data_IF_912995403198
#
_entry.id   IF_912995403198
#
_cell.length_a   1.000
_cell.length_b   1.000
_cell.length_c   1.000
_cell.angle_alpha   90.00
_cell.angle_beta   90.00
_cell.angle_gamma   90.00
#
_symmetry.space_group_name_H-M   'P 1'
#
loop_
_entity.id
_entity.type
_entity.pdbx_description
1 polymer ?
#
# COMPACT_ATOMS: atom_id res chain seq x y z
N UNK A 1 -42.43 -32.47 43.95
CA UNK A 1 -40.91 -32.35 43.49
C UNK A 1 -40.61 -32.03 42.13
N UNK A 2 -40.43 -30.59 41.71
CA UNK A 2 -40.19 -30.36 40.26
C UNK A 2 -38.50 -29.91 40.07
N UNK A 3 -37.78 -30.71 39.52
CA UNK A 3 -35.94 -30.77 39.13
C UNK A 3 -36.42 -29.67 38.06
N UNK A 4 -36.21 -28.43 38.08
CA UNK A 4 -35.39 -27.88 37.05
C UNK A 4 -34.06 -27.81 36.60
N UNK A 5 -33.94 -28.47 34.76
CA UNK A 5 -32.59 -28.44 34.71
C UNK A 5 -32.42 -26.90 33.91
N UNK A 6 -31.03 -25.97 34.29
CA UNK A 6 -30.69 -24.80 33.93
C UNK A 6 -30.12 -25.66 32.66
N UNK A 7 -29.87 -25.50 31.51
CA UNK A 7 -29.36 -25.88 30.41
C UNK A 7 -28.37 -24.74 30.20
N UNK A 8 -27.29 -24.76 30.74
CA UNK A 8 -26.30 -23.69 30.23
C UNK A 8 -25.64 -23.66 29.11
N UNK A 9 -26.05 -22.79 27.94
CA UNK A 9 -25.41 -22.28 26.49
C UNK A 9 -24.31 -21.79 26.89
N UNK A 10 -23.39 -22.55 26.78
CA UNK A 10 -21.44 -22.49 26.45
C UNK A 10 -21.91 -21.70 25.13
N UNK A 11 -21.88 -20.43 25.04
CA UNK A 11 -21.92 -19.63 23.46
C UNK A 11 -20.09 -19.53 23.43
N UNK A 12 -19.68 -20.14 22.92
CA UNK A 12 -18.28 -20.11 22.21
C UNK A 12 -18.09 -19.28 21.51
N UNK A 13 -17.54 -17.55 22.17
CA UNK A 13 -16.85 -16.69 21.36
C UNK A 13 -15.88 -16.99 20.59
N UNK A 14 -15.93 -17.76 19.38
CA UNK A 14 -15.14 -17.45 18.02
C UNK A 14 -14.05 -16.42 17.89
N UNK A 15 -13.80 -16.10 18.78
CA UNK A 15 -12.50 -14.86 18.54
C UNK A 15 -11.91 -15.07 17.36
N UNK A 16 -12.10 -14.47 16.20
CA UNK A 16 -11.49 -14.82 14.81
C UNK A 16 -10.20 -14.01 15.33
N UNK A 17 -9.04 -14.26 15.67
CA UNK A 17 -7.96 -13.80 15.55
C UNK A 17 -7.46 -13.04 14.47
N UNK A 18 -6.77 -12.25 14.20
CA UNK A 18 -5.95 -12.00 12.99
C UNK A 18 -4.96 -12.52 12.92
N UNK A 19 -4.88 -13.35 11.75
CA UNK A 19 -3.66 -13.99 11.39
C UNK A 19 -2.52 -13.73 11.74
N UNK A 20 -1.69 -13.70 12.83
CA UNK A 20 -0.44 -13.46 12.67
C UNK A 20 0.26 -13.45 11.25
N UNK A 21 1.18 -12.33 10.70
CA UNK A 21 1.85 -12.74 9.61
C UNK A 21 3.63 -13.05 10.00
N UNK A 22 3.59 -14.09 9.60
CA UNK A 22 5.19 -15.15 9.50
C UNK A 22 6.30 -14.01 9.18
N UNK A 23 6.89 -12.99 10.01
CA UNK A 23 8.42 -12.85 9.17
C UNK A 23 8.95 -13.42 9.21
N UNK A 24 9.90 -13.77 7.77
CA UNK A 24 11.03 -15.00 7.87
C UNK A 24 12.06 -14.62 8.95
N UNK A 25 12.66 -15.82 9.58
CA UNK A 25 13.53 -15.70 10.36
C UNK A 25 14.98 -15.12 9.88
N UNK A 26 15.16 -14.56 8.80
CA UNK A 26 16.37 -13.97 8.40
C UNK A 26 16.36 -12.57 8.25
N UNK A 27 14.91 -12.15 8.17
CA UNK A 27 14.76 -10.36 8.82
C UNK A 27 15.27 -10.15 10.15
N UNK A 28 16.33 -9.26 10.09
CA UNK A 28 17.07 -8.63 11.21
C UNK A 28 16.49 -8.60 12.71
N UNK A 29 16.48 -9.16 13.77
CA UNK A 29 16.11 -8.58 14.82
C UNK A 29 16.44 -7.66 15.45
N UNK A 30 15.89 -6.26 15.49
CA UNK A 30 16.41 -4.72 15.79
C UNK A 30 15.69 -4.14 17.26
N UNK A 31 17.05 -3.42 17.79
CA UNK A 31 16.65 -2.50 18.80
C UNK A 31 15.83 -1.12 18.33
N UNK A 32 15.75 -1.44 16.83
CA UNK A 32 15.10 0.11 16.23
C UNK A 32 15.70 1.60 16.27
N UNK A 33 17.21 1.71 16.25
CA UNK A 33 17.94 2.69 16.70
C UNK A 33 18.69 2.84 15.38
N UNK A 34 17.88 3.52 14.64
CA UNK A 34 17.88 3.66 12.83
C UNK A 34 19.47 4.61 12.64
N UNK A 35 19.70 5.50 13.42
CA UNK A 35 21.40 5.66 13.26
C UNK A 35 22.05 5.14 12.94
N UNK A 36 22.24 4.32 14.11
CA UNK A 36 23.51 2.77 14.00
C UNK A 36 23.02 2.05 13.10
N UNK A 37 22.21 1.53 13.06
CA UNK A 37 21.37 0.04 11.52
C UNK A 37 21.58 0.60 10.66
N UNK A 38 21.55 2.27 10.21
CA UNK A 38 22.27 2.55 9.08
C UNK A 38 23.30 2.50 8.45
N UNK A 39 24.13 3.24 9.73
CA UNK A 39 25.68 3.13 9.52
C UNK A 39 26.66 2.10 9.72
N UNK A 40 25.64 0.47 10.72
CA UNK A 40 26.28 -0.81 10.77
C UNK A 40 25.90 -1.18 9.50
N UNK A 41 24.94 -1.41 8.73
CA UNK A 41 24.79 -1.33 7.63
C UNK A 41 25.57 -0.81 6.29
N UNK A 42 26.15 -0.04 6.42
CA UNK A 42 26.83 1.07 5.38
C UNK A 42 28.41 0.12 5.31
N UNK A 43 28.70 0.32 6.62
CA UNK A 43 29.87 -0.74 6.75
C UNK A 43 30.18 -1.62 6.41
N UNK A 44 29.32 -2.58 6.33
CA UNK A 44 28.53 -3.99 5.32
C UNK A 44 28.71 -3.85 4.14
N UNK A 45 28.70 -2.28 3.75
CA UNK A 45 28.33 -2.25 2.24
C UNK A 45 26.97 -2.84 1.78
N UNK A 46 25.75 -2.68 2.87
CA UNK A 46 24.44 -2.75 2.67
C UNK A 46 23.70 -1.10 3.09
N UNK A 47 22.36 -1.77 2.97
CA UNK A 47 20.93 -0.49 3.23
C UNK A 47 20.47 -1.09 3.79
N UNK A 48 19.38 -0.35 4.84
CA UNK A 48 18.51 -0.52 5.37
C UNK A 48 17.37 -1.16 4.73
N UNK A 49 16.44 -2.43 4.33
CA UNK A 49 15.22 -2.25 3.84
C UNK A 49 14.49 -2.35 5.33
N UNK A 50 12.88 -1.46 5.51
CA UNK A 50 12.17 -1.53 6.10
C UNK A 50 10.84 -1.84 5.55
N UNK A 51 10.44 -2.91 6.47
CA UNK A 51 8.95 -3.54 6.10
C UNK A 51 7.86 -3.09 6.98
N UNK A 52 7.00 -2.41 6.64
CA UNK A 52 5.74 -1.87 7.45
C UNK A 52 4.63 -3.11 6.91
N UNK A 53 4.09 -3.71 8.45
CA UNK A 53 3.25 -4.80 8.28
C UNK A 53 1.96 -4.96 9.19
N UNK A 54 1.23 -5.46 8.81
CA UNK A 54 0.52 -5.79 10.29
C UNK A 54 -0.35 -7.10 10.18
N UNK A 55 -0.93 -7.56 11.43
CA UNK A 55 -1.86 -9.15 10.99
C UNK A 55 -3.07 -8.87 10.69
N UNK A 56 -3.10 -10.10 9.61
CA UNK A 56 -4.34 -9.93 9.50
C UNK A 56 -4.27 -9.58 7.62
N UNK A 57 -3.37 -8.75 7.34
CA UNK A 57 -2.99 -8.16 6.01
C UNK A 57 -3.09 -9.36 4.65
N UNK A 58 -3.55 -9.36 3.73
CA UNK A 58 -3.66 -10.64 2.77
C UNK A 58 -2.09 -10.03 1.95
N UNK A 59 -2.14 -8.86 1.66
CA UNK A 59 -0.63 -8.41 0.90
C UNK A 59 0.64 -8.61 1.79
N UNK A 60 0.20 -8.76 2.90
CA UNK A 60 1.78 -8.84 3.37
C UNK A 60 2.15 -10.49 3.57
N UNK A 61 0.46 -11.12 3.38
CA UNK A 61 0.92 -12.71 3.47
C UNK A 61 1.18 -12.78 2.16
N UNK A 62 0.48 -12.43 1.27
CA UNK A 62 1.39 -12.74 -0.52
C UNK A 62 2.80 -11.99 -0.51
N UNK A 63 3.39 -10.71 0.21
CA UNK A 63 4.83 -10.43 -0.15
C UNK A 63 5.84 -11.65 0.49
N UNK A 64 5.15 -12.23 2.16
CA UNK A 64 5.94 -13.37 2.49
C UNK A 64 5.88 -14.95 1.77
N UNK A 65 5.23 -14.80 1.31
CA UNK A 65 4.38 -16.18 0.75
C UNK A 65 5.13 -16.37 -0.64
N UNK A 66 4.81 -15.51 -1.47
CA UNK A 66 5.73 -15.35 -3.09
C UNK A 66 6.64 -14.92 -2.71
N UNK A 67 6.97 -13.63 -2.54
CA UNK A 67 8.10 -12.79 -2.69
C UNK A 67 9.59 -13.72 -2.29
N UNK A 68 9.03 -13.66 -0.79
CA UNK A 68 9.97 -14.06 0.19
C UNK A 68 10.19 -15.64 0.47
N UNK A 69 10.06 -16.23 -0.53
CA UNK A 69 10.10 -17.69 -0.75
C UNK A 69 10.56 -18.14 -2.19
N UNK A 70 11.08 -17.20 -2.86
CA UNK A 70 12.10 -17.40 -3.97
C UNK A 70 13.05 -16.94 -3.49
N UNK A 71 14.20 -18.25 -3.50
CA UNK A 71 15.93 -18.10 -3.55
C UNK A 71 16.34 -16.81 -3.49
N UNK A 72 16.56 -16.22 -4.61
CA UNK A 72 16.86 -15.35 -6.09
C UNK A 72 16.53 -13.94 -5.20
N UNK A 73 15.19 -13.84 -4.95
CA UNK A 73 15.02 -12.49 -4.04
C UNK A 73 15.69 -12.62 -2.84
N UNK A 74 15.20 -13.64 -1.72
CA UNK A 74 16.02 -13.83 -0.44
C UNK A 74 17.22 -13.74 -0.50
N UNK A 75 18.22 -14.34 -1.72
CA UNK A 75 19.69 -14.48 -1.62
C UNK A 75 19.84 -12.82 -1.67
N UNK A 76 19.56 -11.91 -2.78
CA UNK A 76 19.36 -10.72 -2.98
C UNK A 76 19.61 -9.62 -2.04
N UNK A 77 18.23 -9.89 -1.39
CA UNK A 77 17.71 -8.81 -0.51
C UNK A 77 18.96 -9.08 0.59
N UNK A 78 19.38 -9.97 1.39
CA UNK A 78 20.52 -10.59 2.50
C UNK A 78 21.79 -10.14 1.99
N UNK A 79 22.14 -9.91 0.81
CA UNK A 79 23.19 -9.48 0.28
C UNK A 79 22.98 -8.02 -0.03
N UNK A 80 22.49 -7.47 0.16
CA UNK A 80 22.18 -6.23 -0.50
C UNK A 80 21.32 -5.32 1.08
N UNK A 81 20.94 -6.17 1.84
CA UNK A 81 20.20 -4.91 2.98
C UNK A 81 19.90 -5.94 4.52
N UNK A 82 19.73 -4.91 5.17
CA UNK A 82 19.19 -5.41 6.82
C UNK A 82 18.58 -4.86 6.63
N UNK A 83 17.16 -6.10 6.75
CA UNK A 83 15.89 -6.45 6.46
C UNK A 83 15.07 -6.23 8.12
N UNK A 84 14.00 -5.46 8.17
CA UNK A 84 13.99 -4.66 9.47
C UNK A 84 12.62 -4.66 9.33
N UNK A 85 11.61 -5.84 10.29
CA UNK A 85 9.62 -5.41 10.27
C UNK A 85 9.14 -4.51 11.68
N UNK A 86 8.54 -3.35 11.14
CA UNK A 86 7.98 -2.85 11.57
C UNK A 86 6.54 -2.94 11.60
N UNK A 87 5.58 -2.94 12.72
CA UNK A 87 3.98 -3.20 12.88
C UNK A 87 3.61 -1.84 12.83
N UNK A 88 2.84 -1.65 12.10
CA UNK A 88 2.03 -0.34 11.87
C UNK A 88 1.01 0.21 13.47
N UNK A 89 1.14 -0.58 13.80
CA UNK A 89 0.15 -0.60 15.23
C UNK A 89 1.11 -0.67 16.15
N UNK A 90 2.60 -1.46 16.21
CA UNK A 90 3.60 -1.58 17.49
C UNK A 90 3.30 -0.45 18.11
N UNK A 91 4.01 -0.87 19.80
CA UNK A 91 4.32 0.74 20.43
C UNK A 91 5.46 0.27 20.59
N UNK A 92 6.56 -0.45 20.28
CA UNK A 92 8.23 -0.52 20.49
C UNK A 92 8.62 1.02 20.16
N UNK A 93 9.73 1.21 21.10
CA UNK A 93 10.42 2.52 20.85
C UNK A 93 11.53 2.52 19.30
N UNK A 94 11.10 3.29 18.94
CA UNK A 94 11.95 3.75 17.38
C UNK A 94 13.04 4.85 18.02
N UNK A 95 14.22 4.73 17.37
CA UNK A 95 15.07 6.36 17.17
C UNK A 95 15.05 6.36 15.68
N UNK A 96 14.08 7.44 15.35
CA UNK A 96 14.29 7.30 13.68
C UNK A 96 15.72 7.99 13.52
N UNK A 97 16.02 7.78 11.73
CA UNK A 97 17.36 8.51 11.45
C UNK A 97 17.31 10.07 11.92
N UNK A 98 16.88 10.44 12.06
CA UNK A 98 17.20 12.27 12.24
C UNK A 98 17.25 12.34 14.27
N UNK A 99 17.25 11.16 14.69
CA UNK A 99 17.60 11.20 16.44
C UNK A 99 15.95 11.12 17.22
N UNK A 100 15.06 11.53 16.42
CA UNK A 100 13.67 11.14 17.07
C UNK A 100 13.00 10.12 17.34
N UNK A 101 13.05 10.30 18.97
CA UNK A 101 12.40 8.94 19.57
C UNK A 101 10.67 9.29 19.29
N UNK A 102 10.66 7.42 18.90
CA UNK A 102 8.63 7.52 19.07
C UNK A 102 8.02 6.02 18.95
N UNK A 103 7.05 5.87 18.89
CA UNK A 103 6.60 4.15 19.21
C UNK A 103 6.62 4.16 16.90
N UNK A 104 6.32 2.38 16.96
CA UNK A 104 6.38 2.36 15.99
C UNK A 104 5.19 3.03 15.12
N UNK A 105 4.13 2.96 15.60
CA UNK A 105 2.86 3.50 15.04
C UNK A 105 2.72 5.17 15.01
N UNK A 106 3.74 5.57 15.36
CA UNK A 106 3.96 7.28 15.42
C UNK A 106 4.82 7.51 14.38
N UNK A 107 5.77 6.92 14.00
CA UNK A 107 6.74 6.83 13.23
C UNK A 107 6.07 6.37 11.51
N UNK A 108 5.42 5.31 11.95
CA UNK A 108 4.66 4.90 10.53
C UNK A 108 3.62 6.21 10.30
N UNK A 109 2.70 6.75 11.00
CA UNK A 109 2.12 7.80 10.70
C UNK A 109 2.94 9.53 10.14
N UNK A 110 4.15 9.54 10.81
CA UNK A 110 5.22 10.50 10.55
C UNK A 110 5.65 9.96 9.02
N UNK A 111 5.72 8.95 8.49
CA UNK A 111 6.07 8.55 7.46
C UNK A 111 5.02 8.45 6.50
N UNK A 112 3.71 8.84 6.91
CA UNK A 112 2.22 8.58 5.81
C UNK A 112 2.78 7.39 4.99
N UNK A 113 2.36 6.12 6.37
CA UNK A 113 2.48 4.83 5.68
C UNK A 113 0.59 4.54 5.68
N UNK A 114 0.48 4.54 4.68
CA UNK A 114 -1.09 4.02 4.55
C UNK A 114 -1.65 2.69 4.33
N UNK A 115 -1.01 1.58 3.65
CA UNK A 115 -0.99 0.77 3.13
C UNK A 115 -0.28 -0.02 3.47
N UNK A 116 -0.70 -1.44 3.92
CA UNK A 116 0.52 -2.75 3.96
C UNK A 116 0.63 -3.75 3.02
N UNK A 117 1.78 -4.76 2.51
CA UNK A 117 2.68 -3.90 3.10
C UNK A 117 3.40 -2.88 2.51
N UNK A 118 4.11 -1.45 3.14
CA UNK A 118 5.22 -0.64 2.95
C UNK A 118 6.76 -1.11 2.79
N UNK A 119 7.24 -0.95 1.77
CA UNK A 119 8.56 -1.13 2.15
C UNK A 119 9.49 0.19 1.76
N UNK A 120 10.12 0.42 2.57
CA UNK A 120 11.14 1.97 2.51
C UNK A 120 12.56 1.40 2.40
N UNK A 121 13.58 1.93 1.39
CA UNK A 121 14.77 1.64 1.54
C UNK A 121 15.37 3.20 2.02
N UNK A 122 16.58 3.02 2.67
CA UNK A 122 17.13 3.60 2.87
C UNK A 122 18.25 3.70 2.25
N UNK A 123 18.88 5.17 1.78
CA UNK A 123 20.51 5.20 1.89
C UNK A 123 21.69 4.96 2.90
N UNK A 124 23.09 5.30 2.36
CA UNK A 124 24.09 5.21 3.40
C UNK A 124 24.12 6.08 4.70
N UNK A 125 22.83 7.33 4.15
CA UNK A 125 22.53 8.32 4.99
C UNK A 125 21.54 8.22 5.53
N UNK A 126 20.69 7.20 5.73
CA UNK A 126 19.28 7.24 6.51
C UNK A 126 18.48 8.20 5.76
N UNK A 127 18.24 8.51 4.79
CA UNK A 127 17.46 9.07 3.45
C UNK A 127 16.87 8.24 2.54
N UNK A 128 15.38 8.30 2.68
CA UNK A 128 14.82 7.33 1.51
C UNK A 128 15.03 7.56 0.88
N UNK A 129 15.31 6.26 -0.14
CA UNK A 129 15.91 6.23 -1.26
C UNK A 129 14.60 5.54 -2.42
N UNK A 130 14.14 4.66 -1.98
CA UNK A 130 12.91 4.20 -2.66
C UNK A 130 11.56 3.85 -1.60
N UNK A 131 10.55 4.03 -2.42
CA UNK A 131 9.38 3.33 -1.44
C UNK A 131 8.38 2.38 -2.29
N UNK A 132 8.19 1.27 -2.01
CA UNK A 132 6.79 0.71 -2.53
C UNK A 132 5.76 0.25 -1.39
N UNK A 133 4.41 0.92 -1.91
CA UNK A 133 3.50 0.79 -1.18
C UNK A 133 2.53 -0.26 -2.22
N UNK A 134 1.88 -1.29 -1.05
CA UNK A 134 1.09 -2.27 -1.16
C UNK A 134 2.60 -3.20 -2.19
N UNK A 135 1.95 -4.62 -2.24
CA UNK A 135 2.57 -5.92 -2.99
C UNK A 135 2.46 -5.25 -4.58
N UNK A 136 4.38 -5.83 -4.45
CA UNK A 136 4.49 -5.30 -5.89
C UNK A 136 5.03 -7.35 -6.25
N UNK A 137 4.49 -7.71 -7.61
CA UNK A 137 4.72 -9.11 -8.02
C UNK A 137 6.41 -9.05 -8.02
N UNK A 138 7.09 -10.86 -8.19
CA UNK A 138 8.35 -10.83 -8.01
C UNK A 138 9.03 -10.18 -8.81
N UNK A 139 8.70 -9.72 -10.24
CA UNK A 139 9.29 -9.60 -11.05
C UNK A 139 9.78 -7.86 -10.92
N UNK A 140 8.60 -7.35 -10.77
CA UNK A 140 9.08 -5.97 -9.98
C UNK A 140 9.53 -5.30 -8.84
N UNK A 141 9.17 -6.50 -7.69
CA UNK A 141 9.85 -6.49 -6.62
C UNK A 141 11.54 -6.93 -6.83
N UNK A 142 12.40 -7.68 -8.00
CA UNK A 142 13.39 -7.28 -7.92
C UNK A 142 14.32 -6.63 -8.84
N UNK A 143 13.25 -5.67 -9.73
CA UNK A 143 13.58 -4.40 -10.64
C UNK A 143 13.72 -3.74 -8.95
N UNK A 144 13.27 -3.42 -8.22
CA UNK A 144 12.82 -2.42 -7.43
C UNK A 144 14.47 -2.91 -6.00
N UNK A 145 14.55 -3.95 -6.22
CA UNK A 145 15.73 -4.21 -5.27
C UNK A 145 17.03 -4.07 -6.11
N UNK A 146 17.28 -4.46 -7.50
CA UNK A 146 18.13 -4.00 -7.85
C UNK A 146 18.60 -2.18 -8.11
N UNK A 147 17.21 -1.31 -8.58
CA UNK A 147 17.34 -0.13 -8.00
C UNK A 147 18.47 0.31 -6.54
N UNK A 148 17.41 0.26 -5.95
CA UNK A 148 17.30 0.17 -3.74
C UNK A 148 18.89 -0.57 -3.50
N UNK A 149 19.01 -1.28 -4.31
CA UNK A 149 20.80 -1.69 -4.32
C UNK A 149 21.75 -0.70 -4.77
N UNK A 150 21.65 0.25 -5.61
CA UNK A 150 22.25 0.52 -6.80
C UNK A 150 22.81 -0.22 -7.67
N UNK A 151 22.67 -0.93 -8.26
CA UNK A 151 22.62 -2.12 -9.18
C UNK A 151 22.55 -1.67 -10.61
N UNK A 152 21.35 -1.20 -10.40
CA UNK A 152 20.72 -0.98 -11.81
C UNK A 152 19.76 0.75 -11.54
N UNK A 153 19.72 1.41 -12.40
CA UNK A 153 18.99 3.18 -12.53
C UNK A 153 19.85 4.24 -11.93
N UNK A 154 21.06 3.71 -12.03
CA UNK A 154 21.83 5.01 -11.75
C UNK A 154 21.75 6.27 -12.03
N UNK A 155 21.56 7.07 -11.21
CA UNK A 155 21.31 8.62 -11.53
C UNK A 155 20.02 8.67 -12.18
N UNK A 156 18.92 7.98 -11.97
CA UNK A 156 17.72 8.03 -12.33
C UNK A 156 16.79 8.38 -10.76
N UNK A 157 15.84 8.51 -10.89
CA UNK A 157 14.44 8.28 -10.42
C UNK A 157 14.33 7.37 -9.94
N UNK A 158 13.79 6.92 -8.99
CA UNK A 158 12.94 5.79 -8.59
C UNK A 158 11.67 5.31 -9.65
N UNK A 159 10.89 6.18 -9.66
CA UNK A 159 9.74 6.24 -10.62
C UNK A 159 10.49 5.60 -12.32
N UNK A 160 10.60 6.80 -12.58
CA UNK A 160 11.47 6.56 -14.09
C UNK A 160 12.41 5.32 -13.89
N UNK A 161 13.27 4.72 -13.44
CA UNK A 161 13.81 3.75 -13.81
C UNK A 161 12.76 2.27 -13.29
N UNK A 162 11.44 2.57 -12.92
CA UNK A 162 10.85 1.52 -12.53
C UNK A 162 9.71 1.02 -14.14
N UNK A 163 9.56 2.41 -14.44
CA UNK A 163 8.99 2.41 -15.60
C UNK A 163 9.70 1.63 -17.36
N UNK A 164 10.70 1.81 -16.89
CA UNK A 164 11.60 1.25 -17.99
C UNK A 164 11.80 -0.21 -17.77
N UNK A 165 12.01 -0.58 -16.17
CA UNK A 165 13.23 -2.00 -15.94
C UNK A 165 12.03 -2.96 -15.90
N UNK A 166 10.47 -2.89 -16.42
CA UNK A 166 9.96 -4.19 -16.15
C UNK A 166 8.79 -3.59 -17.62
N UNK A 167 9.05 -4.75 -18.93
CA UNK A 167 8.11 -4.85 -19.53
C UNK A 167 6.95 -5.81 -19.56
N UNK A 168 5.58 -5.37 -19.00
CA UNK A 168 4.74 -6.52 -18.33
C UNK A 168 3.69 -6.49 -20.21
N UNK A 169 3.27 -8.02 -20.26
CA UNK A 169 2.51 -8.05 -21.43
C UNK A 169 1.15 -7.42 -21.12
N UNK A 170 0.96 -6.05 -21.24
CA UNK A 170 -0.23 -5.47 -21.45
C UNK A 170 -0.96 -4.31 -22.32
N UNK A 171 -2.14 -3.83 -21.87
CA UNK A 171 -2.39 -2.73 -23.39
C UNK A 171 -1.65 -1.68 -23.94
N UNK A 172 -1.47 -2.22 -25.41
CA UNK A 172 -0.56 -0.48 -25.64
C UNK A 172 -0.87 0.44 -25.62
N UNK A 173 -2.26 0.87 -25.10
CA UNK A 173 -3.19 2.21 -25.31
C UNK A 173 -3.58 2.32 -24.02
N UNK A 174 -3.75 3.63 -23.43
CA UNK A 174 -4.88 3.79 -22.13
C UNK A 174 -6.58 3.57 -22.72
N UNK A 175 -7.10 2.54 -21.58
CA UNK A 175 -8.72 2.18 -21.42
C UNK A 175 -9.49 3.19 -21.62
N UNK A 176 -10.27 3.10 -22.17
CA UNK A 176 -11.62 4.23 -22.32
C UNK A 176 -12.72 3.95 -21.46
N UNK A 177 -12.90 4.68 -20.22
CA UNK A 177 -14.23 4.26 -19.66
C UNK A 177 -15.47 5.20 -20.05
N UNK A 178 -16.60 5.40 -19.79
CA UNK A 178 -17.69 6.04 -19.53
C UNK A 178 -17.67 7.06 -18.76
N UNK A 179 -17.38 6.81 -17.42
CA UNK A 179 -17.34 8.04 -16.47
C UNK A 179 -16.13 8.87 -16.50
N UNK A 180 -15.23 8.54 -17.36
CA UNK A 180 -13.89 9.38 -17.50
C UNK A 180 -14.57 10.99 -18.36
N UNK A 181 -14.51 12.00 -17.18
CA UNK A 181 -14.60 13.40 -17.94
C UNK A 181 -12.70 13.39 -18.60
N UNK A 182 -13.86 14.85 -19.41
CA UNK A 182 -12.79 15.00 -20.72
C UNK A 182 -11.87 16.41 -19.86
N UNK A 183 -10.73 16.19 -20.17
CA UNK A 183 -9.50 17.66 -20.11
C UNK A 183 -10.96 19.16 -19.85
N UNK A 184 -10.79 20.31 -19.63
CA UNK A 184 -9.76 20.72 -18.37
C UNK A 184 -10.05 20.08 -16.85
N UNK A 185 -9.02 19.55 -16.25
CA UNK A 185 -9.11 19.20 -15.23
C UNK A 185 -9.82 20.00 -14.14
N UNK A 186 -10.66 19.92 -13.36
CA UNK A 186 -11.64 20.40 -12.25
C UNK A 186 -11.02 19.78 -10.70
N UNK A 187 -10.04 20.23 -9.93
CA UNK A 187 -10.48 20.00 -8.76
C UNK A 187 -11.42 20.73 -7.32
N UNK A 188 -11.79 21.99 -7.93
CA UNK A 188 -12.67 22.58 -7.07
C UNK A 188 -14.09 22.44 -7.52
N UNK A 189 -14.84 21.93 -6.52
CA UNK A 189 -16.34 21.86 -6.85
C UNK A 189 -17.04 21.08 -5.51
N UNK A 190 -18.52 20.78 -5.72
CA UNK A 190 -19.60 19.84 -4.98
C UNK A 190 -18.73 18.90 -4.94
N UNK A 191 -18.94 17.94 -5.62
CA UNK A 191 -17.99 16.48 -5.43
C UNK A 191 -16.98 16.12 -5.22
N UNK A 192 -16.15 15.52 -4.82
CA UNK A 192 -14.91 14.85 -4.75
C UNK A 192 -14.26 14.22 -6.12
N UNK A 193 -12.56 14.72 -6.68
CA UNK A 193 -12.12 14.29 -7.83
C UNK A 193 -11.19 13.57 -7.74
N UNK A 194 -11.55 12.61 -8.32
CA UNK A 194 -10.50 11.29 -8.73
C UNK A 194 -9.93 11.33 -10.27
N UNK A 195 -8.37 11.85 -9.49
CA UNK A 195 -7.62 11.57 -10.66
C UNK A 195 -6.70 10.10 -10.78
N UNK A 196 -6.98 9.28 -11.68
CA UNK A 196 -6.59 8.09 -11.78
C UNK A 196 -5.61 8.36 -13.27
N UNK A 197 -4.42 7.82 -12.34
CA UNK A 197 -3.10 7.65 -13.12
C UNK A 197 -2.80 6.71 -14.24
N UNK A 198 -2.77 6.41 -14.94
CA UNK A 198 -2.13 5.44 -15.93
C UNK A 198 -1.45 5.44 -17.40
N UNK A 199 -0.91 4.45 -17.76
CA UNK A 199 0.23 4.41 -18.95
C UNK A 199 -0.48 3.34 -19.64
N UNK A 200 0.57 3.27 -20.75
CA UNK A 200 0.25 2.11 -21.70
C UNK A 200 1.35 1.12 -21.00
N UNK A 201 1.21 -0.07 -21.22
CA UNK A 201 1.78 -1.32 -20.93
C UNK A 201 1.73 -1.81 -19.56
N UNK A 202 0.51 -0.92 -18.99
CA UNK A 202 0.41 -1.27 -17.38
C UNK A 202 0.02 -2.88 -16.84
N UNK A 203 -0.20 -3.77 -16.86
CA UNK A 203 -0.84 -5.13 -16.28
C UNK A 203 -1.92 -4.29 -15.14
N UNK A 204 -1.44 -3.78 -14.12
CA UNK A 204 -2.33 -3.01 -13.50
C UNK A 204 -3.19 -2.62 -13.41
N UNK A 205 -3.32 -1.52 -14.42
CA UNK A 205 -4.07 -0.68 -15.43
C UNK A 205 -5.19 -1.33 -15.88
N UNK A 206 -4.26 -2.42 -16.91
CA UNK A 206 -5.55 -3.99 -16.98
C UNK A 206 -6.60 -3.85 -16.34
N UNK A 207 -5.56 -4.66 -15.05
CA UNK A 207 -6.68 -5.55 -14.02
C UNK A 207 -7.35 -4.65 -13.48
N UNK A 208 -6.99 -2.53 -13.29
CA UNK A 208 -8.02 -1.95 -12.61
C UNK A 208 -9.19 -1.86 -13.34
N UNK A 209 -9.11 -1.90 -14.50
CA UNK A 209 -10.55 -1.88 -15.70
C UNK A 209 -11.37 -2.90 -15.60
N UNK A 210 -10.51 -4.55 -15.93
CA UNK A 210 -11.06 -5.58 -15.59
C UNK A 210 -11.63 -6.04 -14.26
N UNK A 211 -11.28 -5.85 -13.51
CA UNK A 211 -11.67 -6.08 -12.22
C UNK A 211 -12.18 -5.10 -11.11
N UNK A 212 -11.52 -4.05 -11.46
CA UNK A 212 -11.86 -3.12 -9.99
C UNK A 212 -13.30 -1.88 -10.73
N UNK A 213 -13.07 -1.37 -12.22
CA UNK A 213 -14.06 -0.57 -12.71
C UNK A 213 -15.48 -1.70 -12.58
N UNK A 214 -15.16 -2.63 -13.40
CA UNK A 214 -16.50 -3.65 -13.29
C UNK A 214 -17.30 -4.04 -12.46
N UNK A 215 -17.01 -3.82 -10.94
CA UNK A 215 -18.05 -4.05 -9.65
C UNK A 215 -19.11 -3.20 -9.79
N UNK A 216 -20.51 -3.37 -9.59
CA UNK A 216 -21.15 -2.78 -9.16
C UNK A 216 -21.05 -1.62 -7.91
N UNK A 217 -20.35 -2.46 -7.24
CA UNK A 217 -20.27 -1.54 -5.82
C UNK A 217 -19.42 -0.05 -6.31
N UNK A 218 -17.79 -0.32 -6.89
CA UNK A 218 -17.41 0.61 -7.29
C UNK A 218 -17.98 1.42 -8.41
N UNK A 219 -18.64 1.27 -9.19
CA UNK A 219 -19.50 1.91 -10.10
C UNK A 219 -20.56 2.90 -9.37
N UNK A 220 -20.91 2.38 -8.45
CA UNK A 220 -22.15 3.34 -7.78
C UNK A 220 -21.10 4.26 -6.78
N UNK A 221 -19.82 3.91 -6.57
CA UNK A 221 -19.28 5.02 -5.45
C UNK A 221 -18.80 5.39 -6.53
N UNK A 222 -18.49 5.27 -7.81
CA UNK A 222 -17.83 6.23 -8.85
C UNK A 222 -18.64 7.52 -9.47
N UNK A 223 -19.88 7.25 -9.13
CA UNK A 223 -20.94 8.09 -9.38
C UNK A 223 -20.66 9.35 -8.46
N UNK A 224 -19.95 9.08 -7.18
CA UNK A 224 -19.86 10.20 -6.30
C UNK A 224 -18.72 11.29 -6.46
N UNK A 225 -18.27 10.73 -7.82
CA UNK A 225 -16.66 11.94 -8.04
C UNK A 225 -16.73 12.19 -9.64
N UNK A 226 -16.29 13.01 -9.81
CA UNK A 226 -15.84 13.65 -11.15
C UNK A 226 -14.56 12.67 -11.37
N UNK A 227 -14.44 12.12 -12.12
CA UNK A 227 -13.24 10.85 -12.57
C UNK A 227 -12.41 12.00 -13.98
N UNK A 228 -11.16 11.98 -13.58
CA UNK A 228 -10.29 11.90 -14.73
C UNK A 228 -9.39 10.81 -14.72
N UNK A 229 -9.12 10.62 -16.30
CA UNK A 229 -8.04 9.75 -16.29
C UNK A 229 -6.56 10.31 -16.75
N UNK A 230 -5.71 10.50 -16.42
CA UNK A 230 -4.59 10.97 -17.13
C UNK A 230 -3.41 9.91 -16.84
N UNK A 231 -2.21 10.67 -17.70
CA UNK A 231 -0.63 10.23 -17.63
C UNK A 231 0.24 10.89 -16.80
N UNK A 232 0.90 9.88 -16.10
CA UNK A 232 2.16 10.60 -14.67
C UNK A 232 2.52 11.84 -15.54
N UNK A 233 3.15 12.09 -16.85
CA UNK A 233 3.31 13.10 -17.55
C UNK A 233 2.23 14.55 -17.35
N UNK A 234 1.08 14.58 -17.54
CA UNK A 234 0.01 15.04 -17.46
C UNK A 234 -0.44 15.38 -15.71
N UNK A 235 -0.03 14.99 -15.60
CA UNK A 235 -0.17 15.04 -13.96
C UNK A 235 1.01 15.80 -13.72
N UNK A 236 2.53 15.75 -13.52
CA UNK A 236 3.26 16.82 -13.48
C UNK A 236 2.89 18.00 -13.67
N UNK A 237 2.58 18.62 -14.97
CA UNK A 237 1.76 19.86 -15.59
C UNK A 237 1.18 20.59 -14.63
N UNK A 238 0.32 19.16 -13.71
CA UNK A 238 -0.79 19.65 -12.65
C UNK A 238 -0.08 19.85 -11.21
N UNK A 239 1.58 19.76 -11.33
CA UNK A 239 2.34 20.17 -9.82
C UNK A 239 2.03 18.86 -9.13
N UNK A 240 1.75 17.15 -9.69
CA UNK A 240 1.37 16.50 -9.34
C UNK A 240 2.45 15.37 -9.50
N UNK A 241 2.82 14.69 -8.97
CA UNK A 241 3.72 14.07 -8.72
C UNK A 241 3.15 12.09 -8.92
N UNK A 242 3.30 11.18 -9.14
CA UNK A 242 3.10 9.91 -8.94
C UNK A 242 3.99 9.00 -9.46
N UNK A 243 4.20 7.97 -8.44
CA UNK A 243 5.62 7.06 -8.56
C UNK A 243 5.56 6.26 -9.09
N UNK A 244 3.91 5.43 -9.39
CA UNK A 244 3.51 4.25 -9.87
C UNK A 244 2.24 4.19 -10.91
N UNK A 245 2.01 3.59 -11.51
CA UNK A 245 0.69 3.52 -12.19
C UNK A 245 0.18 1.92 -12.03
N UNK A 246 -0.77 1.25 -11.68
CA UNK A 246 -2.21 2.52 -11.57
C UNK A 246 -1.65 3.45 -10.08
N UNK A 247 -2.42 4.67 -10.16
CA UNK A 247 -2.05 5.53 -9.48
C UNK A 247 -3.96 6.27 -9.22
N UNK A 248 -4.14 6.87 -8.07
CA UNK A 248 -5.59 7.38 -7.94
C UNK A 248 -5.28 8.65 -6.57
N UNK A 249 -5.22 9.97 -6.81
CA UNK A 249 -5.35 10.40 -6.18
C UNK A 249 -6.58 11.32 -5.84
N UNK A 250 -6.83 11.62 -5.01
CA UNK A 250 -7.98 11.80 -4.81
C UNK A 250 -8.39 13.65 -4.12
N UNK A 251 -8.90 14.42 -4.63
CA UNK A 251 -9.20 15.81 -3.74
C UNK A 251 -10.62 16.05 -3.82
N UNK A 252 -10.85 16.63 -2.79
CA UNK A 252 -11.67 16.98 -1.86
C UNK A 252 -11.68 18.95 -1.90
N UNK A 253 -12.48 19.88 -2.37
CA UNK A 253 -12.33 21.32 -2.12
C UNK A 253 -11.55 21.58 -2.34
N UNK A 254 -10.79 21.33 -3.69
CA UNK A 254 -9.47 21.83 -4.25
C UNK A 254 -8.16 21.21 -3.28
N UNK A 255 -8.39 20.52 -2.16
CA UNK A 255 -7.22 19.89 -2.00
C UNK A 255 -7.01 18.18 -1.84
N UNK A 256 -5.62 17.49 -1.61
CA UNK A 256 -5.40 16.75 -1.94
C UNK A 256 -6.05 15.86 -0.63
N UNK A 257 -6.79 14.98 -0.51
CA UNK A 257 -7.13 14.10 1.13
C UNK A 257 -6.83 12.91 1.18
N UNK A 258 -6.74 12.60 -0.18
CA UNK A 258 -5.94 11.10 0.18
C UNK A 258 -4.93 10.47 -1.52
N UNK A 259 -4.15 9.18 -1.41
CA UNK A 259 -3.92 8.47 -2.50
C UNK A 259 -3.56 7.48 -2.59
N UNK A 260 -3.76 6.57 -3.16
CA UNK A 260 -3.27 5.31 -3.74
C UNK A 260 -2.29 5.05 -4.76
N UNK A 261 -1.18 4.61 -4.41
CA UNK A 261 0.10 4.48 -5.34
C UNK A 261 0.55 3.39 -5.54
N UNK A 262 -1.12 2.21 -6.03
CA UNK A 262 -0.45 0.93 -6.29
C UNK A 262 -2.02 0.55 -6.87
N UNK A 263 -1.76 -0.53 -7.60
CA UNK A 263 -3.41 -1.50 -7.87
C UNK A 263 -3.96 -2.02 -6.41
N UNK A 264 -4.73 -1.92 -6.17
CA UNK A 264 -6.28 -1.93 -5.24
C UNK A 264 -7.26 -3.43 -5.87
N UNK A 265 -7.20 -4.60 -5.54
CA UNK A 265 -8.45 -5.34 -5.51
C UNK A 265 -9.34 -5.12 -5.32
N UNK A 266 -10.56 -5.18 -5.81
CA UNK A 266 -11.94 -4.94 -5.73
C UNK A 266 -12.37 -4.28 -4.10
N UNK A 267 -12.13 -4.69 -3.44
CA UNK A 267 -12.76 -4.64 -1.99
C UNK A 267 -11.82 -3.25 -1.55
N UNK A 268 -10.88 -3.16 -1.71
CA UNK A 268 -9.58 -2.28 -1.28
C UNK A 268 -10.06 -0.78 -2.05
N UNK A 269 -10.10 -0.75 -2.94
CA UNK A 269 -10.31 -0.36 -3.74
C UNK A 269 -11.98 0.62 -3.90
N UNK A 270 -13.08 -0.21 -3.64
CA UNK A 270 -14.24 0.45 -3.46
C UNK A 270 -14.32 0.91 -1.64
N UNK A 271 -13.29 0.45 -0.95
CA UNK A 271 -12.96 1.16 0.43
C UNK A 271 -12.26 2.35 0.18
N UNK A 272 -11.14 2.07 -0.54
CA UNK A 272 -10.77 3.71 -0.89
C UNK A 272 -11.77 4.93 -1.30
N UNK A 273 -12.46 4.54 -2.33
CA UNK A 273 -13.65 5.46 -2.88
C UNK A 273 -14.53 5.71 -2.10
N UNK A 274 -15.26 4.47 -1.15
CA UNK A 274 -15.77 4.95 0.20
C UNK A 274 -15.38 6.25 1.48
N UNK A 275 -14.60 5.84 1.75
CA UNK A 275 -13.55 6.49 2.52
C UNK A 275 -13.25 7.96 1.87
N UNK A 276 -13.46 8.31 0.57
CA UNK A 276 -13.40 9.95 0.60
C UNK A 276 -14.58 10.16 0.24
N UNK A 277 -15.56 9.32 -0.66
CA UNK A 277 -17.20 9.86 -0.43
C UNK A 277 -18.05 10.19 0.45
N UNK A 278 -17.32 9.59 1.84
CA UNK A 278 -18.38 9.36 2.94
C UNK A 278 -17.51 10.84 3.66
N UNK A 279 -16.26 11.11 3.05
CA UNK A 279 -15.42 12.21 3.79
C UNK A 279 -15.15 11.33 5.19
N UNK A 280 -15.11 10.17 5.40
CA UNK A 280 -14.50 9.75 6.88
C UNK A 280 -13.30 9.60 7.14
N UNK A 281 -12.22 10.58 5.72
CA UNK A 281 -11.28 10.85 6.47
C UNK A 281 -11.04 11.83 7.20
N UNK A 282 -11.95 12.31 7.65
CA UNK A 282 -12.04 13.46 8.76
C UNK A 282 -12.45 13.30 9.82
N UNK A 283 -12.89 12.16 10.14
CA UNK A 283 -13.27 11.91 11.49
C UNK A 283 -11.86 10.29 12.05
N UNK A 284 -11.68 9.74 10.52
CA UNK A 284 -11.11 8.67 11.31
C UNK A 284 -9.60 8.60 10.22
N UNK A 285 -8.53 9.42 9.94
CA UNK A 285 -7.26 9.96 9.41
C UNK A 285 -6.41 8.04 9.32
N UNK A 286 -6.70 7.55 9.55
CA UNK A 286 -6.10 5.80 9.49
C UNK A 286 -7.10 5.94 8.29
N UNK A 287 -6.83 5.00 7.19
CA UNK A 287 -7.27 4.35 6.11
C UNK A 287 -7.73 2.77 6.39
N UNK A 288 -6.11 2.15 6.83
CA UNK A 288 -6.12 0.99 7.82
C UNK A 288 -7.02 0.56 8.97
N UNK A 289 -7.78 1.61 9.51
CA UNK A 289 -8.58 1.56 10.49
C UNK A 289 -10.06 1.62 9.70
N UNK A 290 -10.44 2.44 8.99
CA UNK A 290 -11.67 2.86 8.24
C UNK A 290 -11.47 1.32 7.36
N UNK A 291 -10.80 0.68 6.82
CA UNK A 291 -10.89 -0.49 6.11
C UNK A 291 -11.20 -2.14 6.80
N UNK A 292 -10.71 -1.78 8.19
CA UNK A 292 -11.21 -2.93 9.14
C UNK A 292 -12.30 -2.79 9.72
N UNK A 293 -12.85 -1.74 10.23
CA UNK A 293 -13.98 -1.24 10.19
C UNK A 293 -15.24 -1.14 9.41
N UNK A 294 -14.68 -1.30 8.18
CA UNK A 294 -15.58 -1.50 7.35
C UNK A 294 -15.94 -2.71 6.72
N UNK A 295 -15.18 -3.57 7.15
CA UNK A 295 -14.81 -5.21 6.67
C UNK A 295 -15.72 -5.49 7.91
N UNK A 296 -15.54 -5.31 8.99
CA UNK A 296 -16.55 -5.59 10.03
C UNK A 296 -17.99 -5.60 9.90
N UNK A 297 -18.21 -4.08 9.86
CA UNK A 297 -20.24 -3.83 9.41
C UNK A 297 -20.17 -4.44 8.46
N UNK A 298 -19.59 -5.03 7.46
CA UNK A 298 -20.28 -5.84 5.84
C UNK A 298 -20.41 -7.36 6.38
N UNK A 299 -19.85 -7.81 7.76
CA UNK A 299 -19.86 -9.07 8.12
C UNK A 299 -20.76 -9.26 9.05
N UNK A 300 -20.74 -7.68 9.92
CA UNK A 300 -21.86 -8.34 10.53
C UNK A 300 -23.25 -8.13 10.12
N UNK A 301 -23.45 -7.50 8.65
CA UNK A 301 -24.54 -7.23 8.11
C UNK A 301 -24.79 -8.59 6.93
N UNK A 302 -24.11 -10.10 7.24
CA UNK A 302 -24.45 -10.89 6.94
C UNK A 302 -23.22 -11.03 5.40
N UNK A 303 -22.40 -9.71 4.72
CA UNK A 303 -21.90 -10.03 3.95
C UNK A 303 -20.69 -10.97 3.65
N UNK A 304 -20.00 -11.48 3.03
CA UNK A 304 -19.51 -12.42 3.12
C UNK A 304 -17.61 -11.44 2.79
N UNK A 305 -17.09 -10.54 3.29
CA UNK A 305 -15.80 -9.87 3.01
C UNK A 305 -14.62 -10.92 2.66
N UNK A 306 -14.65 -10.79 1.26
CA UNK A 306 -13.61 -11.74 0.76
C UNK A 306 -11.94 -10.46 0.25
N UNK A 307 -11.01 -10.67 1.21
CA UNK A 307 -10.28 -9.16 0.88
C UNK A 307 -9.13 -9.58 -0.25
N UNK A 308 -9.37 -10.96 -0.89
CA UNK A 308 -8.83 -11.22 -2.28
C UNK A 308 -9.50 -10.78 -3.41
N UNK A 309 -10.19 -10.74 -3.47
CA UNK A 309 -11.42 -10.74 -4.51
C UNK A 309 -12.59 -9.44 -4.86
#
# INVERSE_FOLDING_TARGET
MRRWLFLALLVAACSARAQAIDIPAWFTESLLEFPEEVREAAQDGKRVMLYFGQDGCPYCKELMQTNFTQRTIVEKTRRHFVAIALNIWGDREVQWTDGRRMSEKELTRSLKVQYTPTLLFLDEKGAVLARLNGYYPPHRFTAALDFAAGLAGKGQRFDNYMKGAVKEAASPTLHEETFFLKPPVRVEGGKPVALVFETPFCAGCDELHREGFRRPEVRRLLERFDVYQLTPDAGRQLSLSVAYAPSIVFFDGGKEVFRVEAYLRPFHLASALDYVASRAYRGEPSFQRFLQARAERLREGGATVDLWK
#
